data_IF_118595168512
#
_entry.id   IF_118595168512
#
_cell.length_a   1.000
_cell.length_b   1.000
_cell.length_c   1.000
_cell.angle_alpha   90.00
_cell.angle_beta   90.00
_cell.angle_gamma   90.00
#
_symmetry.space_group_name_H-M   'P 1'
#
loop_
_entity.id
_entity.type
_entity.pdbx_description
1 polymer ?
#
# COMPACT_ATOMS: atom_id res chain seq x y z
N UNK A 1 0.31 19.14 -4.65
CA UNK A 1 1.13 18.09 -5.44
C UNK A 1 1.45 17.94 -6.74
N UNK A 2 0.88 18.41 -7.90
CA UNK A 2 1.14 18.23 -9.14
C UNK A 2 2.58 18.70 -9.26
N UNK A 3 2.82 20.14 -8.65
CA UNK A 3 3.84 20.99 -8.90
C UNK A 3 5.36 19.94 -8.47
N UNK A 4 5.01 19.23 -7.25
CA UNK A 4 6.04 18.47 -6.46
C UNK A 4 5.65 17.49 -7.80
N UNK A 5 4.75 16.54 -7.63
CA UNK A 5 5.63 15.51 -9.20
C UNK A 5 6.69 15.89 -10.48
N UNK A 6 5.91 16.93 -11.13
CA UNK A 6 6.74 17.86 -12.14
C UNK A 6 8.07 18.27 -11.34
N UNK A 7 8.04 18.60 -10.22
CA UNK A 7 10.16 18.86 -10.05
C UNK A 7 10.50 17.56 -9.77
N UNK A 8 9.94 16.73 -8.84
CA UNK A 8 10.71 15.41 -8.96
C UNK A 8 11.29 14.48 -10.45
N UNK A 9 10.04 14.58 -10.98
CA UNK A 9 10.10 14.29 -12.83
C UNK A 9 11.75 14.94 -13.34
N UNK A 10 11.62 16.42 -12.71
CA UNK A 10 12.62 17.17 -13.78
C UNK A 10 14.21 16.51 -13.16
N UNK A 11 13.89 16.56 -11.86
CA UNK A 11 15.65 15.99 -11.10
C UNK A 11 15.99 14.31 -11.95
N UNK A 12 14.50 13.64 -11.50
CA UNK A 12 14.74 12.53 -12.03
C UNK A 12 15.05 11.86 -13.65
N UNK A 13 14.85 13.31 -14.62
CA UNK A 13 14.96 13.24 -16.01
C UNK A 13 16.72 12.85 -16.50
N UNK A 14 17.15 14.36 -15.68
CA UNK A 14 19.11 13.68 -15.59
C UNK A 14 19.69 12.97 -15.03
N UNK A 15 19.02 12.62 -13.98
CA UNK A 15 19.97 11.20 -13.43
C UNK A 15 19.73 10.12 -14.01
N UNK A 16 18.43 9.95 -14.72
CA UNK A 16 17.96 8.71 -15.49
C UNK A 16 19.07 8.76 -17.05
N UNK A 17 19.10 9.62 -17.58
CA UNK A 17 19.69 9.92 -18.76
C UNK A 17 19.54 9.12 -20.22
N UNK A 18 17.75 8.83 -19.58
CA UNK A 18 17.02 8.25 -21.17
C UNK A 18 17.74 6.87 -20.59
N UNK A 19 17.89 5.98 -19.48
CA UNK A 19 17.96 4.72 -19.11
C UNK A 19 16.84 3.86 -19.58
N UNK A 20 15.92 4.78 -18.50
CA UNK A 20 14.36 4.64 -18.38
C UNK A 20 12.80 5.28 -19.36
N UNK A 21 11.88 4.64 -19.61
CA UNK A 21 11.37 5.12 -20.23
C UNK A 21 10.73 6.54 -19.78
N UNK A 22 10.31 7.46 -20.26
CA UNK A 22 9.51 8.27 -19.52
C UNK A 22 8.18 8.22 -18.84
N UNK A 23 7.31 7.32 -18.74
CA UNK A 23 6.42 7.00 -17.86
C UNK A 23 6.78 6.24 -16.54
N UNK A 24 8.42 5.63 -16.96
CA UNK A 24 9.22 5.16 -15.14
C UNK A 24 9.41 6.79 -14.35
N UNK A 25 9.85 7.25 -15.36
CA UNK A 25 10.40 8.69 -14.48
C UNK A 25 8.69 9.66 -13.45
N UNK A 26 8.04 9.35 -14.95
CA UNK A 26 6.52 9.70 -13.75
C UNK A 26 6.34 8.91 -13.09
N UNK A 27 6.25 7.91 -13.26
CA UNK A 27 6.02 6.48 -11.97
C UNK A 27 6.63 7.07 -10.90
N UNK A 28 8.02 7.28 -10.59
CA UNK A 28 9.13 7.28 -9.29
C UNK A 28 8.26 8.71 -8.84
N UNK A 29 8.03 9.70 -9.42
CA UNK A 29 7.59 10.93 -9.17
C UNK A 29 6.70 11.06 -8.77
N UNK A 30 5.39 10.51 -9.07
CA UNK A 30 4.06 10.15 -8.44
C UNK A 30 4.45 9.29 -7.19
N UNK A 31 5.42 7.99 -7.50
CA UNK A 31 5.21 6.90 -6.35
C UNK A 31 5.77 8.06 -4.95
N UNK A 32 6.83 8.40 -4.91
CA UNK A 32 7.61 9.67 -4.19
C UNK A 32 6.65 11.34 -3.76
N UNK A 33 5.77 11.24 -4.41
CA UNK A 33 5.03 12.53 -4.05
C UNK A 33 3.87 12.08 -2.91
N UNK A 34 3.20 10.61 -3.31
CA UNK A 34 2.80 10.05 -2.59
C UNK A 34 2.73 9.73 -1.09
N UNK A 35 4.13 9.09 -1.47
CA UNK A 35 4.95 9.09 0.19
C UNK A 35 4.75 10.48 0.65
N UNK A 36 5.32 11.37 0.23
CA UNK A 36 5.24 12.86 0.68
C UNK A 36 3.74 13.31 1.10
N UNK A 37 2.39 13.16 -0.04
CA UNK A 37 1.40 13.39 0.79
C UNK A 37 1.64 12.67 2.39
N UNK A 38 1.83 11.28 2.09
CA UNK A 38 1.69 10.69 3.65
C UNK A 38 2.36 11.05 4.47
N UNK A 39 3.39 11.59 4.52
CA UNK A 39 4.08 12.38 5.43
C UNK A 39 3.53 13.80 6.15
N UNK A 40 3.01 14.70 4.90
CA UNK A 40 2.83 15.64 5.31
C UNK A 40 1.23 15.90 6.20
N UNK A 41 0.49 14.82 5.68
CA UNK A 41 -0.98 14.14 6.24
C UNK A 41 -0.89 13.54 7.27
N UNK A 42 0.16 13.12 8.08
CA UNK A 42 0.16 12.62 9.15
C UNK A 42 -0.50 11.05 8.82
N UNK A 43 -0.63 10.65 7.70
CA UNK A 43 -1.53 9.45 7.69
C UNK A 43 -0.58 8.00 8.17
N UNK A 44 0.47 8.11 9.12
CA UNK A 44 0.80 7.13 9.25
C UNK A 44 1.52 5.86 8.52
N UNK A 45 1.28 5.51 7.35
CA UNK A 45 1.67 4.67 6.89
C UNK A 45 3.86 4.61 6.95
N UNK A 46 3.84 5.46 6.60
CA UNK A 46 5.67 5.84 6.54
C UNK A 46 6.31 5.75 8.05
N UNK A 47 5.45 5.94 8.92
CA UNK A 47 5.97 5.81 10.42
C UNK A 47 5.46 4.19 11.14
N UNK A 48 4.06 3.44 10.23
CA UNK A 48 4.60 1.95 10.47
C UNK A 48 5.29 1.35 9.77
N UNK A 49 6.15 1.67 8.84
CA UNK A 49 6.80 1.48 8.12
C UNK A 49 8.45 0.82 8.79
N UNK A 50 8.75 2.56 9.38
CA UNK A 50 9.37 2.57 9.90
C UNK A 50 10.09 2.07 11.36
N UNK A 51 8.77 1.83 12.08
CA UNK A 51 8.31 1.11 13.52
C UNK A 51 8.77 -0.21 13.27
N UNK A 52 8.13 -1.00 12.37
CA UNK A 52 8.41 -2.58 11.59
C UNK A 52 9.98 -2.73 11.49
N UNK A 53 10.40 -2.09 10.28
CA UNK A 53 11.90 -2.14 10.10
C UNK A 53 12.67 -1.87 11.75
N UNK A 54 12.34 -0.99 12.55
CA UNK A 54 13.37 -0.86 13.60
C UNK A 54 12.99 -2.13 14.73
N UNK A 55 11.88 -2.62 14.32
CA UNK A 55 11.84 -3.88 14.85
C UNK A 55 12.64 -5.51 14.60
N UNK A 56 12.65 -5.42 13.23
CA UNK A 56 13.08 -6.93 12.25
C UNK A 56 14.58 -6.53 12.03
N UNK A 57 14.58 -4.78 11.94
CA UNK A 57 16.15 -5.07 11.23
C UNK A 57 16.96 -3.97 12.19
N UNK A 58 16.49 -3.73 13.68
CA UNK A 58 17.27 -2.38 13.93
C UNK A 58 17.58 -1.13 13.40
N UNK A 59 16.87 -1.08 12.14
CA UNK A 59 16.80 0.46 11.87
C UNK A 59 15.88 1.20 11.36
N UNK A 60 15.51 2.49 11.51
CA UNK A 60 14.24 3.05 11.21
C UNK A 60 14.08 3.30 9.17
N UNK A 61 14.96 2.90 8.45
CA UNK A 61 15.12 3.01 7.39
C UNK A 61 16.40 1.69 7.01
N UNK A 62 15.77 0.89 5.71
CA UNK A 62 16.79 -0.18 5.32
C UNK A 62 18.46 0.54 4.30
N UNK A 63 19.00 -0.18 5.09
CA UNK A 63 20.62 0.57 4.75
C UNK A 63 20.89 1.98 5.36
N UNK A 64 19.87 2.48 6.17
CA UNK A 64 20.35 3.21 7.10
C UNK A 64 21.83 3.13 8.02
N UNK A 65 22.60 4.14 8.64
CA UNK A 65 24.17 3.48 9.64
C UNK A 65 23.39 4.50 10.26
N UNK A 66 24.17 3.90 11.79
CA UNK A 66 23.85 4.33 13.04
C UNK A 66 24.01 6.08 13.14
N UNK A 67 25.08 6.67 12.32
CA UNK A 67 25.40 7.53 12.28
C UNK A 67 24.35 8.63 11.73
N UNK A 68 24.08 8.24 10.27
CA UNK A 68 22.89 8.60 9.77
C UNK A 68 21.42 8.76 10.61
N UNK A 69 21.31 8.04 11.04
CA UNK A 69 20.19 7.70 12.46
C UNK A 69 20.19 8.88 13.51
N UNK A 70 21.50 9.34 13.73
CA UNK A 70 21.32 10.59 14.83
C UNK A 70 20.19 11.99 14.10
N UNK A 71 20.72 12.09 12.77
CA UNK A 71 20.00 13.22 12.18
C UNK A 71 18.70 12.94 11.72
N UNK A 72 18.16 11.81 11.76
CA UNK A 72 16.88 11.54 11.41
C UNK A 72 15.53 12.31 12.13
N UNK A 73 14.60 12.70 11.58
CA UNK A 73 13.72 12.99 12.02
C UNK A 73 12.31 12.14 11.56
N UNK A 74 11.69 11.52 12.49
CA UNK A 74 10.04 10.51 12.61
C UNK A 74 9.41 11.86 12.27
N UNK A 75 8.46 11.65 11.16
CA UNK A 75 7.31 12.25 10.78
C UNK A 75 7.85 13.34 10.10
N UNK A 76 9.41 13.49 9.74
CA UNK A 76 9.50 14.36 8.62
C UNK A 76 9.76 13.93 7.25
N UNK A 77 10.37 14.76 6.19
CA UNK A 77 11.49 14.52 5.31
C UNK A 77 12.48 14.27 5.79
N UNK A 78 12.98 13.00 5.26
CA UNK A 78 14.20 12.81 5.71
C UNK A 78 15.10 12.82 4.03
N UNK A 79 16.35 12.50 3.57
CA UNK A 79 17.23 11.96 2.36
C UNK A 79 17.39 10.79 2.42
N UNK A 80 17.15 9.88 3.62
CA UNK A 80 17.39 8.84 3.94
C UNK A 80 15.95 7.38 3.36
N UNK A 81 15.13 8.60 3.70
CA UNK A 81 13.59 7.76 2.91
C UNK A 81 13.72 8.08 1.68
N UNK A 82 14.09 8.85 1.21
CA UNK A 82 14.37 9.13 -0.56
C UNK A 82 14.95 8.52 -0.99
N UNK A 83 16.70 7.99 -0.44
CA UNK A 83 17.46 7.34 -0.73
C UNK A 83 16.84 5.86 -1.20
N UNK A 84 15.96 5.33 0.17
CA UNK A 84 15.40 3.83 0.44
C UNK A 84 14.48 4.15 -0.97
N UNK A 85 13.64 4.82 -0.87
CA UNK A 85 12.28 4.70 -1.81
C UNK A 85 12.72 4.89 -3.44
N UNK A 86 13.60 5.41 -3.22
CA UNK A 86 14.53 6.22 -5.27
C UNK A 86 15.18 4.05 -5.09
N UNK A 87 15.79 3.93 -4.48
CA UNK A 87 16.44 2.53 -4.71
C UNK A 87 15.63 0.90 -4.59
N UNK A 88 14.20 1.44 -4.25
CA UNK A 88 13.68 0.49 -3.90
C UNK A 88 12.42 0.53 -4.88
N UNK A 89 12.27 1.09 -5.14
CA UNK A 89 11.46 1.58 -6.81
C UNK A 89 11.96 1.31 -8.16
N UNK A 90 13.35 1.34 -7.74
CA UNK A 90 14.10 0.93 -9.42
C UNK A 90 14.75 -0.48 -9.28
N UNK A 91 14.76 -0.64 -7.96
CA UNK A 91 15.27 -2.07 -7.61
C UNK A 91 13.87 -2.97 -8.28
N UNK A 92 12.57 -2.77 -7.74
CA UNK A 92 11.52 -3.17 -8.32
C UNK A 92 11.39 -4.00 -10.28
N UNK A 93 11.47 -2.53 -10.82
CA UNK A 93 11.84 -2.32 -11.89
C UNK A 93 12.88 -3.57 -12.71
N UNK A 94 13.84 -2.96 -11.65
CA UNK A 94 15.43 -4.04 -12.74
C UNK A 94 14.97 -5.65 -12.17
N UNK A 95 14.46 -5.58 -10.99
CA UNK A 95 13.94 -7.82 -10.65
C UNK A 95 13.25 -7.98 -11.86
N UNK A 96 12.62 -7.00 -12.81
CA UNK A 96 12.60 -8.04 -13.98
C UNK A 96 13.13 -8.49 -14.84
N UNK A 97 14.16 -7.54 -14.92
CA UNK A 97 15.23 -7.79 -15.98
C UNK A 97 16.70 -8.77 -15.21
N UNK A 98 16.15 -9.24 -13.73
CA UNK A 98 17.53 -9.93 -13.26
C UNK A 98 18.74 -8.99 -12.78
N UNK A 99 18.60 -7.66 -12.77
CA UNK A 99 19.29 -6.47 -12.50
C UNK A 99 18.99 -6.80 -10.46
N UNK A 100 20.43 -6.47 -10.41
CA UNK A 100 20.64 -5.99 -8.51
C UNK A 100 21.26 -4.25 -8.54
N UNK A 101 20.24 -3.65 -7.83
CA UNK A 101 21.03 -2.34 -7.99
C UNK A 101 21.85 -2.40 -6.52
N UNK A 102 22.97 -1.48 -6.33
CA UNK A 102 23.55 -1.18 -5.27
C UNK A 102 22.61 0.21 -4.60
N UNK A 103 22.33 -0.65 -2.85
CA UNK A 103 21.34 0.64 -2.54
C UNK A 103 22.31 1.85 -2.19
N UNK A 104 23.79 1.60 -1.91
CA UNK A 104 24.51 2.39 -1.21
C UNK A 104 25.53 3.11 -2.54
N UNK A 105 24.64 2.92 -3.39
CA UNK A 105 25.47 4.08 -4.81
C UNK A 105 25.71 5.25 -4.70
N UNK A 106 26.13 5.80 -4.77
CA UNK A 106 26.11 7.94 -4.23
C UNK A 106 25.54 8.61 -5.13
N UNK A 107 25.29 7.80 -6.11
CA UNK A 107 24.19 8.38 -6.93
C UNK A 107 22.85 8.51 -6.50
N UNK A 108 22.25 7.56 -5.99
CA UNK A 108 21.19 7.49 -5.43
C UNK A 108 21.02 8.84 -3.78
N UNK A 109 21.83 8.92 -2.81
CA UNK A 109 22.34 9.81 -2.04
C UNK A 109 22.22 10.83 -2.88
N UNK A 110 22.86 11.31 -3.89
CA UNK A 110 22.79 12.72 -4.41
C UNK A 110 21.60 13.13 -5.00
N UNK A 111 20.74 12.27 -5.85
CA UNK A 111 19.25 12.30 -6.47
C UNK A 111 18.50 12.94 -4.70
N UNK A 112 18.62 11.69 -3.84
CA UNK A 112 17.92 11.67 -2.52
C UNK A 112 18.06 13.06 -2.31
N UNK A 113 19.65 13.67 -1.89
CA UNK A 113 19.77 15.36 -1.56
C UNK A 113 18.83 16.13 -2.38
N UNK A 114 19.13 16.13 -3.47
CA UNK A 114 18.72 17.22 -4.55
C UNK A 114 17.02 17.28 -4.51
N UNK A 115 16.13 16.33 -4.07
CA UNK A 115 14.84 16.12 -4.16
C UNK A 115 14.74 16.83 -2.96
N UNK A 116 15.23 16.16 -1.51
CA UNK A 116 15.19 16.76 -0.28
C UNK A 116 15.71 17.98 -0.26
N UNK A 117 16.51 18.79 -0.70
CA UNK A 117 16.19 20.29 -0.44
C UNK A 117 14.83 20.90 -1.39
N UNK A 118 14.20 20.40 -1.91
CA UNK A 118 13.12 20.72 -2.46
C UNK A 118 11.83 20.62 -1.97
N UNK A 119 11.50 19.68 -0.96
CA UNK A 119 11.02 19.14 -0.09
C UNK A 119 11.09 19.26 1.01
N UNK A 120 11.77 19.83 1.28
CA UNK A 120 12.23 20.54 2.88
C UNK A 120 11.28 21.72 2.97
N UNK A 121 11.52 22.32 1.84
CA UNK A 121 10.59 23.91 1.46
C UNK A 121 9.16 23.60 1.42
N UNK A 122 8.93 22.29 0.75
CA UNK A 122 7.39 22.31 0.36
C UNK A 122 6.65 22.25 1.91
N UNK A 123 7.47 21.19 2.11
CA UNK A 123 6.81 20.74 3.95
C UNK A 123 6.28 21.72 4.77
N UNK A 124 6.94 22.80 5.20
CA UNK A 124 6.41 24.45 5.78
C UNK A 124 5.14 24.75 5.12
N UNK A 125 4.81 24.54 4.03
CA UNK A 125 4.00 25.08 2.91
C UNK A 125 2.12 23.94 2.32
N UNK A 126 3.08 23.03 2.30
CA UNK A 126 2.75 21.86 1.43
C UNK A 126 1.00 21.89 1.91
N UNK A 127 -0.01 21.72 1.53
CA UNK A 127 -1.49 21.90 2.26
C UNK A 127 -1.19 20.12 2.78
N UNK A 128 -1.82 19.54 3.98
CA UNK A 128 -2.35 18.36 4.15
C UNK A 128 -3.99 18.06 3.42
N UNK A 129 -4.07 16.52 3.49
CA UNK A 129 -4.73 16.19 2.27
C UNK A 129 -5.86 15.79 3.22
N UNK A 130 -6.79 16.51 4.13
CA UNK A 130 -7.57 16.48 4.74
C UNK A 130 -8.91 15.15 4.33
N UNK A 131 -8.58 14.98 2.92
CA UNK A 131 -9.69 14.24 2.52
C UNK A 131 -9.11 12.23 2.81
N UNK A 132 -7.39 12.67 2.52
CA UNK A 132 -6.91 11.20 2.47
C UNK A 132 -7.45 11.12 4.29
N UNK A 133 -7.09 11.73 5.33
CA UNK A 133 -7.37 11.93 6.91
C UNK A 133 -8.15 11.38 6.95
N UNK A 134 -9.83 11.72 6.68
CA UNK A 134 -11.09 11.69 6.65
C UNK A 134 -11.13 10.42 6.09
N UNK A 135 -10.45 9.88 4.81
CA UNK A 135 -10.92 8.35 4.27
C UNK A 135 -10.44 7.55 4.96
N UNK A 136 -9.29 7.70 5.75
CA UNK A 136 -8.15 6.54 7.05
C UNK A 136 -9.11 6.98 8.22
N UNK A 137 -9.58 7.82 9.24
CA UNK A 137 -10.17 7.82 10.31
C UNK A 137 -10.67 8.57 10.20
N UNK A 138 -11.94 9.28 9.63
CA UNK A 138 -12.97 10.26 9.75
C UNK A 138 -14.07 8.56 9.86
N UNK A 139 -14.98 9.40 10.71
CA UNK A 139 -16.41 8.76 10.45
C UNK A 139 -17.40 8.66 9.26
N UNK A 140 -16.97 9.43 8.54
CA UNK A 140 -17.89 9.69 7.30
C UNK A 140 -18.41 8.85 6.24
N UNK A 141 -17.88 7.47 6.62
CA UNK A 141 -17.82 6.43 5.19
C UNK A 141 -19.67 5.33 5.68
N UNK A 142 -20.07 6.07 6.30
CA UNK A 142 -21.23 6.10 6.80
C UNK A 142 -22.16 4.52 6.77
N UNK A 143 -22.00 3.78 6.13
CA UNK A 143 -22.88 2.52 5.84
C UNK A 143 -22.67 1.12 6.67
N UNK A 144 -21.63 1.19 6.92
CA UNK A 144 -21.19 -0.25 8.32
C UNK A 144 -19.40 0.05 7.91
N UNK A 145 -19.00 -0.44 9.14
CA UNK A 145 -17.82 -0.58 9.27
C UNK A 145 -16.93 -1.29 8.50
N UNK A 146 -17.59 -2.79 7.55
CA UNK A 146 -16.79 -3.61 7.15
C UNK A 146 -16.92 -2.69 5.43
N UNK A 147 -18.02 -1.89 4.92
CA UNK A 147 -17.71 -1.03 3.38
C UNK A 147 -16.33 0.01 3.75
N UNK A 148 -16.41 0.37 4.62
CA UNK A 148 -15.89 1.52 5.32
C UNK A 148 -14.25 0.80 5.38
N UNK A 149 -14.18 -0.44 5.82
CA UNK A 149 -12.84 -0.72 6.23
C UNK A 149 -12.47 -1.62 4.55
N UNK A 150 -13.69 -2.04 3.65
CA UNK A 150 -12.98 -2.03 2.32
C UNK A 150 -12.69 -1.36 1.89
N UNK A 151 -12.97 -0.28 1.75
CA UNK A 151 -13.01 1.64 0.68
C UNK A 151 -11.57 1.41 1.09
N UNK A 152 -11.37 1.73 2.17
CA UNK A 152 -9.68 1.64 2.89
C UNK A 152 -8.77 0.92 2.55
N UNK A 153 -8.74 -0.09 2.53
CA UNK A 153 -7.92 -1.58 1.67
C UNK A 153 -8.29 -1.35 0.25
N UNK A 154 -8.86 -1.11 -0.90
CA UNK A 154 -8.84 -0.34 -1.89
C UNK A 154 -7.93 -0.01 -1.70
N UNK A 155 -8.20 1.87 -1.62
CA UNK A 155 -7.25 2.53 -1.59
C UNK A 155 -5.90 2.52 -1.09
N UNK A 156 -5.87 1.74 0.21
CA UNK A 156 -4.51 1.44 -0.38
C UNK A 156 -3.56 0.48 -0.88
N UNK A 157 -4.33 -0.31 -1.14
CA UNK A 157 -3.32 -1.56 -2.28
C UNK A 157 -3.77 -0.51 -3.87
N UNK A 158 -4.45 0.41 -4.66
CA UNK A 158 -4.62 0.94 -5.61
C UNK A 158 -4.60 2.54 -5.76
N UNK A 159 -4.04 3.49 -4.86
CA UNK A 159 -3.50 4.46 -4.83
C UNK A 159 -2.58 4.79 -3.41
N UNK A 160 -2.53 3.76 -2.67
CA UNK A 160 -1.39 4.10 -1.60
C UNK A 160 0.01 3.89 -2.64
N UNK A 161 1.00 4.49 -2.29
CA UNK A 161 2.37 4.29 -2.69
C UNK A 161 2.71 2.79 -2.31
N UNK A 162 2.43 2.35 -1.53
CA UNK A 162 2.75 1.06 -1.21
C UNK A 162 2.38 0.24 -2.22
N UNK A 163 1.26 0.01 -2.37
CA UNK A 163 0.41 -0.72 -3.33
C UNK A 163 0.77 -0.19 -5.37
N UNK A 164 1.12 0.90 -5.06
CA UNK A 164 1.88 1.68 -6.28
C UNK A 164 2.39 0.45 -7.53
N UNK A 165 3.37 -0.64 -7.12
CA UNK A 165 3.83 -1.29 -8.31
C UNK A 165 2.88 -2.02 -8.43
N UNK A 166 2.16 -2.80 -7.35
CA UNK A 166 1.16 -3.67 -8.02
C UNK A 166 0.29 -2.82 -8.97
N UNK A 167 -0.44 -2.47 -9.28
CA UNK A 167 -1.39 -1.27 -9.94
C UNK A 167 -1.67 -2.19 -11.08
N UNK A 168 -1.03 -2.37 -12.19
CA UNK A 168 -1.18 -3.04 -13.29
C UNK A 168 -1.83 -4.08 -13.06
N UNK A 169 -1.12 -5.33 -11.77
CA UNK A 169 -1.51 -6.83 -11.98
C UNK A 169 -2.51 -7.07 -12.09
N UNK A 170 -4.17 -6.57 -11.53
CA UNK A 170 -5.46 -6.72 -11.46
C UNK A 170 -5.62 -6.50 -13.07
N UNK A 171 -5.11 -5.72 -13.74
CA UNK A 171 -5.55 -5.68 -14.96
C UNK A 171 -4.90 -7.26 -15.82
N UNK A 172 -3.51 -7.38 -15.65
CA UNK A 172 -3.04 -8.42 -16.43
C UNK A 172 -3.61 -9.35 -15.95
N UNK A 173 -4.30 -9.88 -14.70
CA UNK A 173 -5.06 -11.21 -13.93
C UNK A 173 -6.14 -11.18 -14.86
N UNK A 174 -6.65 -10.23 -15.36
CA UNK A 174 -8.18 -10.25 -15.70
C UNK A 174 -8.28 -10.42 -17.10
N UNK A 175 -7.02 -9.61 -17.65
CA UNK A 175 -6.68 -10.12 -19.41
C UNK A 175 -6.69 -11.12 -19.68
N UNK A 176 -5.68 -12.09 -18.90
CA UNK A 176 -4.95 -13.10 -18.81
C UNK A 176 -6.07 -14.75 -18.49
N UNK A 177 -6.85 -14.04 -17.86
CA UNK A 177 -8.01 -15.72 -17.57
C UNK A 177 -8.88 -14.76 -18.74
N UNK A 178 -8.98 -13.90 -19.52
CA UNK A 178 -10.41 -13.61 -20.32
C UNK A 178 -9.55 -14.15 -21.92
N UNK A 179 -8.50 -13.79 -21.57
CA UNK A 179 -7.63 -14.97 -23.11
C UNK A 179 -7.70 -16.35 -22.97
N UNK A 180 -7.96 -16.87 -21.86
CA UNK A 180 -7.94 -18.19 -21.21
C UNK A 180 -9.09 -19.10 -22.32
N UNK A 181 -10.11 -18.36 -22.77
CA UNK A 181 -11.74 -18.48 -23.11
C UNK A 181 -12.37 -19.38 -21.95
N UNK A 182 -12.13 -19.36 -20.80
CA UNK A 182 -12.86 -19.98 -20.61
C UNK A 182 -14.53 -19.59 -20.12
N UNK A 183 -15.46 -19.93 -19.99
CA UNK A 183 -16.95 -19.47 -19.61
C UNK A 183 -17.05 -19.18 -18.77
N UNK A 184 -16.32 -18.22 -18.11
CA UNK A 184 -16.82 -17.55 -17.15
C UNK A 184 -17.44 -16.39 -16.92
N UNK A 185 -18.18 -15.80 -15.77
CA UNK A 185 -18.95 -14.62 -15.93
C UNK A 185 -17.84 -13.70 -15.92
N UNK A 186 -17.36 -12.55 -16.33
CA UNK A 186 -16.60 -11.26 -16.40
C UNK A 186 -16.51 -10.77 -15.43
N UNK A 187 -17.96 -10.59 -14.69
CA UNK A 187 -17.93 -9.53 -13.13
C UNK A 187 -17.65 -10.18 -12.67
N UNK A 188 -18.20 -11.97 -11.68
CA UNK A 188 -17.89 -12.81 -11.12
C UNK A 188 -16.23 -13.07 -10.98
N UNK A 189 -15.07 -13.27 -12.40
CA UNK A 189 -14.07 -13.01 -12.28
C UNK A 189 -13.49 -12.31 -11.78
N UNK A 190 -13.83 -10.78 -12.48
CA UNK A 190 -13.00 -9.48 -11.64
C UNK A 190 -13.36 -9.41 -10.38
N UNK A 191 -14.34 -9.80 -9.63
CA UNK A 191 -14.70 -9.57 -7.90
C UNK A 191 -13.65 -10.51 -7.67
N UNK A 192 -12.98 -11.82 -7.57
CA UNK A 192 -12.66 -12.83 -7.27
C UNK A 192 -11.54 -12.19 -7.36
N UNK A 193 -10.92 -11.85 -8.46
CA UNK A 193 -9.47 -11.21 -9.07
C UNK A 193 -9.03 -10.33 -7.77
N UNK A 194 -9.86 -9.43 -7.46
CA UNK A 194 -9.91 -8.60 -6.95
C UNK A 194 -10.41 -8.63 -5.70
N UNK A 195 -10.73 -9.79 -5.09
CA UNK A 195 -10.69 -9.98 -3.90
C UNK A 195 -9.60 -10.78 -3.41
N UNK A 196 -8.70 -11.87 -4.26
CA UNK A 196 -7.45 -12.02 -3.44
C UNK A 196 -6.55 -11.37 -3.51
N UNK A 197 -6.20 -10.29 -4.97
CA UNK A 197 -5.21 -9.32 -4.73
C UNK A 197 -5.61 -8.38 -3.51
N UNK A 198 -6.73 -8.04 -3.10
CA UNK A 198 -6.51 -7.32 -1.93
C UNK A 198 -6.10 -7.77 -0.45
N UNK A 199 -6.84 -8.91 -0.36
CA UNK A 199 -6.44 -9.92 1.07
C UNK A 199 -5.17 -10.73 0.69
N UNK A 200 -4.68 -11.03 -0.27
CA UNK A 200 -3.79 -12.11 -0.46
C UNK A 200 -2.74 -11.75 -1.32
N UNK A 201 -2.78 -10.66 -1.78
CA UNK A 201 -1.74 -9.98 -2.61
C UNK A 201 -0.28 -9.50 -2.01
N UNK A 202 0.64 -9.69 -1.74
CA UNK A 202 1.74 -9.21 -0.70
C UNK A 202 2.65 -7.77 -1.47
N UNK A 203 2.38 -6.68 -1.10
CA UNK A 203 3.40 -5.57 -1.67
C UNK A 203 4.96 -5.60 -1.08
N UNK A 204 5.38 -4.98 -2.40
CA UNK A 204 7.15 -5.00 -2.25
C UNK A 204 7.87 -4.65 -0.72
N UNK A 205 7.45 -3.58 -0.11
CA UNK A 205 7.39 -3.28 1.14
C UNK A 205 7.00 -4.09 2.47
N UNK A 206 7.90 -4.30 2.74
CA UNK A 206 7.73 -5.48 3.96
C UNK A 206 7.08 -6.87 3.69
N UNK A 207 6.86 -7.12 2.60
CA UNK A 207 6.45 -8.65 2.01
C UNK A 207 5.09 -8.90 2.37
N UNK A 208 3.89 -7.89 3.88
CA UNK A 208 2.72 -7.65 3.54
C UNK A 208 1.45 -7.35 3.04
N UNK A 209 0.77 -8.22 3.93
CA UNK A 209 -0.86 -7.94 2.34
C UNK A 209 -1.38 -6.23 2.87
N UNK A 210 -2.47 -6.18 1.87
CA UNK A 210 -3.20 -4.82 2.53
C UNK A 210 -3.54 -4.83 3.63
N UNK A 211 -4.13 -6.26 3.98
CA UNK A 211 -4.95 -6.16 5.44
C UNK A 211 -3.81 -6.02 6.52
N UNK A 212 -2.86 -6.53 6.77
CA UNK A 212 -1.60 -7.09 7.83
C UNK A 212 -0.70 -5.38 7.38
N UNK A 213 -1.03 -4.99 6.48
CA UNK A 213 -0.57 -2.87 6.44
C UNK A 213 -1.65 -2.40 7.51
N UNK A 214 -2.63 -2.40 7.02
CA UNK A 214 -3.68 -1.81 7.74
C UNK A 214 -3.77 -1.89 9.29
N UNK A 215 -3.38 -2.96 9.55
CA UNK A 215 -3.49 -3.56 11.00
C UNK A 215 -1.79 -2.86 11.85
N UNK A 216 -1.17 -2.45 10.93
CA UNK A 216 0.06 -2.10 11.40
C UNK A 216 -0.40 -0.58 11.40
N UNK A 217 -0.51 0.30 10.46
CA UNK A 217 -0.71 1.52 10.55
C UNK A 217 -2.15 1.81 11.54
N UNK A 218 -2.62 1.11 11.50
CA UNK A 218 -3.96 1.36 12.58
C UNK A 218 -4.05 0.95 14.35
N UNK A 219 -2.45 0.36 14.31
CA UNK A 219 -2.30 0.44 15.54
C UNK A 219 -1.81 1.66 16.55
N UNK A 220 -1.23 3.15 15.78
CA UNK A 220 -1.23 4.22 16.37
C UNK A 220 -2.10 5.22 16.37
N UNK A 221 -3.96 4.60 15.51
CA UNK A 221 -4.54 5.82 15.76
C UNK A 221 -5.71 4.23 16.83
N UNK A 222 -6.54 5.03 17.91
CA UNK A 222 -7.50 4.28 18.73
C UNK A 222 -8.92 3.34 17.75
N UNK A 223 -9.53 4.60 16.99
CA UNK A 223 -10.47 4.89 15.82
C UNK A 223 -10.54 3.34 15.04
N UNK A 224 -9.01 2.71 14.38
CA UNK A 224 -8.96 1.87 14.09
C UNK A 224 -8.28 0.98 14.35
N UNK A 225 -8.32 0.35 15.58
CA UNK A 225 -8.28 -0.67 16.58
C UNK A 225 -8.92 -1.96 15.78
N UNK A 226 -10.18 -1.90 15.28
CA UNK A 226 -10.89 -3.33 14.36
C UNK A 226 -9.91 -3.44 13.59
N UNK A 227 -9.22 -2.85 12.80
CA UNK A 227 -8.00 -3.20 11.59
C UNK A 227 -7.54 -4.47 11.71
N UNK A 228 -7.01 -4.18 12.82
CA UNK A 228 -5.81 -5.38 13.45
C UNK A 228 -6.94 -7.04 13.81
N UNK A 229 -8.26 -6.82 13.68
CA UNK A 229 -9.18 -7.89 13.93
C UNK A 229 -9.56 -8.65 12.80
N UNK A 230 -9.70 -7.88 11.10
CA UNK A 230 -9.90 -7.98 9.98
C UNK A 230 -9.14 -9.30 9.68
N UNK A 231 -9.85 -10.81 9.44
CA UNK A 231 -9.06 -12.09 8.77
C UNK A 231 -9.71 -11.84 6.92
N UNK A 232 -8.89 -12.26 6.21
CA UNK A 232 -9.20 -12.75 5.12
C UNK A 232 -9.88 -13.80 5.66
N UNK A 233 -11.50 -14.32 5.05
CA UNK A 233 -11.53 -15.97 5.43
C UNK A 233 -10.89 -16.96 3.97
N UNK A 234 -11.07 -17.89 4.39
CA UNK A 234 -10.44 -18.86 2.87
C UNK A 234 -11.76 -18.89 1.89
N UNK A 235 -11.08 -18.85 0.74
CA UNK A 235 -11.99 -19.62 -0.33
C UNK A 235 -12.28 -20.94 -0.17
N UNK A 236 -13.19 -21.51 0.91
CA UNK A 236 -14.11 -22.82 0.75
C UNK A 236 -15.41 -22.99 0.60
N UNK A 237 -15.70 -24.06 0.94
CA UNK A 237 -16.89 -24.52 0.79
C UNK A 237 -17.86 -24.23 2.47
N UNK A 238 -18.61 -23.83 2.60
CA UNK A 238 -19.38 -23.48 3.40
C UNK A 238 -20.64 -24.31 3.31
N UNK A 239 -21.46 -24.65 4.14
CA UNK A 239 -22.84 -24.85 4.79
C UNK A 239 -23.70 -24.01 5.13
N UNK A 240 -24.99 -23.88 4.45
CA UNK A 240 -25.75 -22.44 5.01
C UNK A 240 -26.57 -23.36 6.50
N UNK A 241 -26.53 -22.58 7.15
CA UNK A 241 -26.97 -23.61 8.01
C UNK A 241 -28.56 -22.63 9.16
N UNK A 242 -28.69 -21.22 8.82
CA UNK A 242 -29.50 -20.45 9.18
C UNK A 242 -28.82 -19.04 9.15
N UNK A 243 -29.72 -18.18 9.64
CA UNK A 243 -29.51 -16.51 9.47
C UNK A 243 -30.84 -16.16 10.53
N UNK A 244 -29.97 -14.72 11.08
CA UNK A 244 -31.07 -13.81 11.82
C UNK A 244 -31.15 -12.28 11.05
N UNK A 245 -31.37 -11.32 11.72
CA UNK A 245 -31.00 -9.92 11.41
C UNK A 245 -29.81 -9.46 10.57
N UNK A 246 -28.90 -9.97 11.28
CA UNK A 246 -27.64 -9.26 11.19
C UNK A 246 -26.58 -10.35 10.53
N UNK A 247 -26.42 -11.43 10.94
CA UNK A 247 -25.78 -12.63 10.93
C UNK A 247 -26.28 -13.75 9.48
N UNK A 248 -25.48 -14.48 8.79
CA UNK A 248 -25.28 -15.13 7.94
C UNK A 248 -24.99 -16.97 9.24
N UNK A 249 -25.52 -18.02 9.71
CA UNK A 249 -24.59 -19.11 10.35
C UNK A 249 -23.97 -19.72 9.35
N UNK A 250 -22.81 -20.12 9.22
CA UNK A 250 -22.56 -21.17 7.86
C UNK A 250 -21.07 -21.93 8.76
N UNK A 251 -21.09 -23.39 8.29
CA UNK A 251 -20.54 -24.57 8.82
C UNK A 251 -18.89 -24.28 8.04
N UNK A 252 -18.39 -24.63 8.29
CA UNK A 252 -16.90 -24.89 7.40
C UNK A 252 -16.99 -26.44 6.95
N UNK A 253 -17.21 -26.74 5.77
CA UNK A 253 -16.59 -28.21 5.61
C UNK A 253 -15.53 -28.74 5.22
N UNK A 254 -14.38 -27.58 5.40
CA UNK A 254 -13.01 -28.35 5.18
C UNK A 254 -12.22 -28.86 6.83
N UNK A 255 -13.22 -28.42 7.77
CA UNK A 255 -12.25 -28.54 8.87
C UNK A 255 -13.23 -29.85 9.79
N UNK A 256 -12.87 -30.30 10.16
CA UNK A 256 -13.40 -31.94 10.46
C UNK A 256 -14.60 -31.99 11.21
N UNK A 257 -14.52 -30.94 12.40
CA UNK A 257 -15.66 -29.96 13.77
C UNK A 257 -15.69 -29.51 13.31
N UNK A 258 -16.20 -28.94 12.12
CA UNK A 258 -16.76 -28.11 11.48
C UNK A 258 -17.40 -26.60 12.87
N UNK A 259 -16.30 -25.69 12.63
CA UNK A 259 -16.66 -24.64 13.08
C UNK A 259 -17.67 -23.34 12.67
N UNK A 260 -18.73 -23.09 13.91
CA UNK A 260 -19.76 -22.25 12.80
C UNK A 260 -19.14 -21.44 12.80
N UNK A 261 -19.49 -20.57 11.94
CA UNK A 261 -19.24 -18.69 12.02
C UNK A 261 -20.54 -18.11 11.41
N UNK A 262 -20.18 -16.46 11.76
CA UNK A 262 -21.46 -16.00 11.50
C UNK A 262 -20.84 -14.91 10.64
N UNK A 263 -21.25 -14.88 9.34
CA UNK A 263 -21.50 -13.17 8.45
C UNK A 263 -22.19 -12.53 8.22
N UNK A 264 -21.33 -11.28 8.91
CA UNK A 264 -22.10 -10.53 8.94
C UNK A 264 -22.88 -10.32 7.46
N UNK A 265 -24.37 -9.84 7.66
CA UNK A 265 -25.20 -10.32 5.82
C UNK A 265 -24.83 -8.38 4.78
N UNK A 266 -24.23 -7.56 5.90
CA UNK A 266 -23.84 -6.00 5.50
C UNK A 266 -22.72 -6.25 4.57
N UNK A 267 -21.84 -7.38 5.01
CA UNK A 267 -20.50 -7.95 3.91
C UNK A 267 -20.61 -8.49 3.02
N UNK A 268 -21.86 -8.89 2.83
CA UNK A 268 -22.28 -10.01 1.86
C UNK A 268 -23.33 -8.78 0.44
N UNK A 269 -22.38 -8.25 -0.62
CA UNK A 269 -23.34 -7.92 -2.08
C UNK A 269 -24.19 -8.73 -2.11
N UNK A 270 -25.36 -9.00 -1.72
CA UNK A 270 -26.60 -9.19 -2.36
C UNK A 270 -27.57 -8.39 -3.30
N UNK A 271 -26.99 -8.08 -4.12
CA UNK A 271 -27.50 -7.44 -5.15
C UNK A 271 -28.54 -8.64 -6.33
#
# INVERSE_FOLDING_TARGET
YVNVANHIAGCLKDFVGGRYPEHSVHGIAIYLTLWFQDVISQTGIWQAFSEECRKRYGCLVPFMTPEKEKDYYPGEVNPEDLQFLLWHYLQCMEKQAGGVLNPENPAFEELANQIYDYLSEEFQVAPENERLHAMLYGEAFGENDYMRYRSVLEWFHFCSYVGFENRGEYQRVVDTVARMGQNVNPHILSYDVKQNILFEGRKNLLSLTSVEWLALVGKSHPETALWAEVKALPQEMYLYEGEDEKFLFVKDLSKKEGEQLSIRKDSLNMD
#
